data_IF_656484914309
#
_entry.id   IF_656484914309
#
_cell.length_a   1.000
_cell.length_b   1.000
_cell.length_c   1.000
_cell.angle_alpha   90.00
_cell.angle_beta   90.00
_cell.angle_gamma   90.00
#
_symmetry.space_group_name_H-M   'P 1'
#
loop_
_entity.id
_entity.type
_entity.pdbx_description
1 polymer ?
#
# COMPACT_ATOMS: atom_id res chain seq x y z
N UNK A 1 40.57 -17.13 -2.83
CA UNK A 1 39.83 -17.78 -2.19
C UNK A 1 39.29 -17.29 -0.65
N UNK A 2 38.23 -16.47 -0.20
CA UNK A 2 37.63 -16.09 0.85
C UNK A 2 36.34 -17.12 1.66
N UNK A 3 36.67 -17.56 2.41
CA UNK A 3 35.61 -18.07 3.00
C UNK A 3 35.19 -16.84 3.98
N UNK A 4 33.76 -16.70 4.34
CA UNK A 4 33.18 -16.47 5.10
C UNK A 4 32.10 -17.25 6.15
N UNK A 5 32.95 -17.22 7.01
CA UNK A 5 32.16 -18.20 7.92
C UNK A 5 31.21 -17.68 9.18
N UNK A 6 30.50 -18.87 9.92
CA UNK A 6 29.39 -18.08 11.27
C UNK A 6 29.88 -16.88 11.80
N UNK A 7 29.64 -15.56 11.58
CA UNK A 7 29.84 -14.31 12.42
C UNK A 7 31.00 -13.53 11.67
N UNK A 8 31.51 -14.30 10.76
CA UNK A 8 32.60 -13.36 9.56
C UNK A 8 31.55 -12.53 8.81
N UNK A 9 32.41 -11.50 8.45
CA UNK A 9 31.47 -10.14 7.60
C UNK A 9 32.70 -9.99 6.30
N UNK A 10 32.14 -10.15 5.49
CA UNK A 10 32.97 -9.26 4.00
C UNK A 10 32.01 -8.51 3.24
N UNK A 11 32.69 -7.23 3.48
CA UNK A 11 32.25 -5.97 2.70
C UNK A 11 33.02 -5.89 1.10
N UNK A 12 32.32 -5.56 0.05
CA UNK A 12 32.84 -5.62 -1.42
C UNK A 12 32.11 -4.95 -1.95
N UNK A 13 32.73 -3.03 -1.69
CA UNK A 13 31.98 -1.58 -1.91
C UNK A 13 32.79 -1.36 -3.16
N UNK A 14 32.56 -0.08 -3.58
CA UNK A 14 32.43 0.24 -5.28
C UNK A 14 34.01 0.45 -5.64
N UNK A 15 34.36 -0.29 -6.69
CA UNK A 15 36.09 -0.72 -7.04
C UNK A 15 36.67 -1.80 -6.62
N UNK A 16 36.07 -2.58 -5.62
CA UNK A 16 36.14 -3.79 -4.63
C UNK A 16 36.10 -5.03 -5.84
N UNK A 17 36.88 -6.05 -5.53
CA UNK A 17 36.89 -6.95 -5.95
C UNK A 17 37.14 -8.29 -5.02
N UNK A 18 36.17 -9.29 -5.30
CA UNK A 18 36.49 -10.63 -4.28
C UNK A 18 35.90 -11.88 -4.99
N UNK A 19 37.01 -12.37 -5.49
CA UNK A 19 36.45 -13.98 -6.05
C UNK A 19 37.23 -14.79 -5.59
N UNK A 20 36.14 -16.44 -6.01
CA UNK A 20 35.78 -17.46 -5.69
C UNK A 20 35.91 -17.23 -3.91
N UNK A 21 34.62 -16.60 -3.46
CA UNK A 21 34.05 -16.07 -2.36
C UNK A 21 33.53 -17.80 -1.71
N UNK A 22 33.38 -18.41 -1.09
CA UNK A 22 32.30 -19.34 0.14
C UNK A 22 31.86 -19.01 1.03
N UNK A 23 30.85 -18.59 0.72
CA UNK A 23 30.12 -17.77 1.97
C UNK A 23 29.11 -19.51 3.13
N UNK A 24 29.56 -19.14 3.99
CA UNK A 24 29.15 -20.25 4.54
C UNK A 24 27.51 -19.59 5.65
N UNK A 25 26.39 -20.58 6.26
CA UNK A 25 25.34 -20.09 7.01
C UNK A 25 26.43 -19.34 8.25
N UNK A 26 25.54 -18.15 8.85
CA UNK A 26 26.04 -17.04 9.80
C UNK A 26 26.93 -16.26 8.93
N UNK A 27 27.27 -16.37 7.74
CA UNK A 27 28.84 -15.48 7.31
C UNK A 27 27.97 -14.83 6.60
N UNK A 28 28.56 -13.05 6.74
CA UNK A 28 27.34 -12.25 6.00
C UNK A 28 28.23 -11.27 4.90
N UNK A 29 27.69 -10.92 3.81
CA UNK A 29 27.89 -10.61 2.51
C UNK A 29 27.08 -9.42 2.49
N UNK A 30 28.18 -8.18 2.46
CA UNK A 30 27.57 -6.60 1.97
C UNK A 30 28.32 -6.04 0.71
N UNK A 31 27.47 -6.08 -0.69
CA UNK A 31 28.15 -5.50 -1.50
C UNK A 31 27.49 -4.52 -2.72
N UNK A 32 28.35 -3.87 -3.06
CA UNK A 32 27.57 -2.71 -4.13
C UNK A 32 27.61 -3.59 -5.49
N UNK A 33 26.82 -3.37 -6.27
CA UNK A 33 27.08 -3.24 -7.76
C UNK A 33 27.85 -2.57 -8.40
N UNK A 34 28.58 -1.97 -7.79
CA UNK A 34 30.07 -0.70 -8.61
C UNK A 34 31.33 -1.30 -8.23
N UNK A 35 31.30 -2.31 -7.05
CA UNK A 35 32.31 -3.62 -7.29
C UNK A 35 32.75 -4.13 -8.91
N UNK A 36 34.25 -3.85 -8.78
CA UNK A 36 34.80 -4.59 -10.13
C UNK A 36 34.39 -6.26 -10.56
N UNK A 37 34.50 -6.72 -9.29
CA UNK A 37 33.87 -8.40 -9.49
C UNK A 37 34.04 -8.74 -8.65
N UNK A 38 32.45 -9.53 -8.02
CA UNK A 38 32.33 -10.59 -7.24
C UNK A 38 32.08 -11.69 -7.15
N UNK A 39 32.65 -13.19 -6.98
CA UNK A 39 31.91 -14.24 -7.16
C UNK A 39 32.68 -15.17 -6.65
N UNK A 40 31.54 -15.95 -6.06
CA UNK A 40 31.39 -16.95 -5.38
C UNK A 40 30.20 -18.28 -5.67
N UNK A 41 30.28 -19.40 -4.28
CA UNK A 41 29.30 -19.49 -4.14
C UNK A 41 28.75 -19.69 -2.72
N UNK A 42 27.09 -19.70 -2.67
CA UNK A 42 26.21 -19.70 -1.30
C UNK A 42 25.55 -21.38 -1.15
N UNK A 43 24.78 -21.54 -0.50
CA UNK A 43 24.22 -22.84 -0.12
C UNK A 43 23.18 -22.99 -1.32
N UNK A 44 22.66 -22.02 -2.42
CA UNK A 44 21.61 -22.25 -3.00
C UNK A 44 22.52 -22.37 -4.72
N UNK A 45 23.95 -22.15 -4.90
CA UNK A 45 24.48 -21.99 -6.00
C UNK A 45 25.78 -21.14 -6.22
N UNK A 46 26.23 -20.80 -7.42
CA UNK A 46 26.79 -19.66 -7.70
C UNK A 46 26.43 -18.09 -8.07
N UNK A 47 27.16 -17.13 -7.48
CA UNK A 47 26.23 -15.72 -7.44
C UNK A 47 27.97 -14.96 -7.84
N UNK A 48 27.61 -14.19 -9.02
CA UNK A 48 28.21 -12.79 -9.45
C UNK A 48 28.00 -11.83 -9.53
N UNK A 49 28.72 -10.51 -9.58
CA UNK A 49 28.61 -8.89 -9.80
C UNK A 49 29.45 -9.05 -10.55
N UNK A 50 29.50 -8.25 -11.65
CA UNK A 50 30.27 -8.35 -12.79
C UNK A 50 29.40 -7.32 -13.77
N UNK A 51 30.47 -6.02 -14.06
CA UNK A 51 29.82 -5.23 -15.07
C UNK A 51 28.99 -4.19 -14.75
N UNK A 52 28.22 -4.35 -13.30
CA UNK A 52 27.40 -3.57 -12.99
C UNK A 52 25.94 -4.70 -12.74
N UNK A 53 26.30 -5.72 -12.81
CA UNK A 53 24.94 -6.80 -13.17
C UNK A 53 25.43 -7.92 -11.98
N UNK A 54 24.55 -7.83 -11.25
CA UNK A 54 23.98 -8.85 -10.12
C UNK A 54 23.41 -10.05 -10.64
N UNK A 55 24.13 -11.55 -9.99
CA UNK A 55 23.00 -12.46 -10.50
C UNK A 55 22.57 -13.65 -9.91
N UNK A 56 21.87 -14.08 -9.11
CA UNK A 56 21.35 -15.40 -8.18
C UNK A 56 21.94 -14.61 -6.90
N UNK A 57 21.98 -13.52 -6.48
CA UNK A 57 22.72 -12.93 -5.09
C UNK A 57 21.75 -13.39 -4.26
N UNK A 58 21.77 -14.82 -3.50
CA UNK A 58 21.39 -14.87 -2.30
C UNK A 58 21.77 -14.01 -0.88
N UNK A 59 20.99 -13.53 -0.33
CA UNK A 59 21.23 -12.86 1.23
C UNK A 59 20.36 -13.49 2.28
N UNK A 60 21.15 -13.71 3.55
CA UNK A 60 20.45 -14.34 4.64
C UNK A 60 21.51 -13.10 5.44
N UNK A 61 20.91 -13.76 6.99
CA UNK A 61 21.62 -13.31 8.22
C UNK A 61 22.30 -12.22 8.49
N UNK A 62 21.23 -11.32 8.25
CA UNK A 62 21.38 -9.70 7.83
C UNK A 62 22.80 -9.09 6.66
N UNK A 63 22.58 -10.08 5.81
CA UNK A 63 23.44 -9.94 4.57
C UNK A 63 22.65 -8.19 3.94
N UNK A 64 23.50 -8.09 3.02
CA UNK A 64 23.25 -6.78 2.16
C UNK A 64 23.58 -6.46 1.12
N UNK A 65 22.67 -6.11 0.21
CA UNK A 65 23.15 -5.72 -1.87
C UNK A 65 22.91 -4.41 -1.79
N UNK A 66 23.50 -2.97 -2.39
CA UNK A 66 23.36 -2.27 -2.84
C UNK A 66 23.31 -2.28 -4.16
N UNK A 67 22.24 -2.20 -4.60
CA UNK A 67 21.88 -1.84 -6.84
C UNK A 67 21.97 -0.14 -6.51
N UNK A 68 23.40 0.23 -7.28
CA UNK A 68 23.77 1.39 -7.24
C UNK A 68 23.04 2.08 -8.59
N UNK A 69 22.80 3.66 -8.80
CA UNK A 69 22.20 3.91 -10.38
C UNK A 69 22.87 3.09 -11.47
N UNK A 70 21.97 2.89 -12.65
CA UNK A 70 22.65 2.63 -13.75
C UNK A 70 23.53 1.10 -13.84
N UNK A 71 22.99 0.53 -12.67
CA UNK A 71 23.61 -1.03 -12.25
C UNK A 71 22.26 -2.02 -12.57
N UNK A 72 22.34 -2.99 -12.40
CA UNK A 72 21.13 -4.26 -12.62
C UNK A 72 21.43 -5.16 -11.68
N UNK A 73 20.28 -5.70 -10.79
CA UNK A 73 20.06 -7.05 -10.04
C UNK A 73 18.94 -7.57 -10.72
N UNK A 74 19.39 -9.16 -10.85
CA UNK A 74 18.79 -10.53 -11.58
C UNK A 74 18.40 -11.52 -10.77
N UNK A 75 17.30 -12.08 -10.47
CA UNK A 75 16.78 -13.10 -9.49
C UNK A 75 17.82 -12.86 -8.10
N UNK A 76 17.61 -12.16 -7.79
CA UNK A 76 17.86 -11.68 -6.25
C UNK A 76 17.03 -12.19 -5.12
N UNK A 77 17.44 -13.52 -3.97
CA UNK A 77 16.94 -13.83 -2.86
C UNK A 77 17.23 -12.90 -1.77
N UNK A 78 16.15 -12.31 -1.01
CA UNK A 78 16.63 -11.78 0.74
C UNK A 78 15.53 -12.65 1.37
N UNK A 79 16.52 -13.27 2.49
CA UNK A 79 16.24 -14.17 3.13
C UNK A 79 16.61 -14.10 4.65
N UNK A 80 15.98 -14.46 5.66
CA UNK A 80 16.35 -14.11 7.29
C UNK A 80 16.80 -12.79 7.59
N UNK A 81 16.09 -12.05 7.64
CA UNK A 81 16.66 -10.62 7.88
C UNK A 81 18.09 -9.63 6.90
N UNK A 82 18.11 -10.67 5.95
CA UNK A 82 18.66 -9.33 4.55
C UNK A 82 18.12 -8.08 4.45
N UNK A 83 19.52 -7.26 4.08
CA UNK A 83 18.58 -6.12 3.39
C UNK A 83 19.28 -5.97 1.59
N UNK A 84 18.10 -5.22 0.61
CA UNK A 84 18.41 -5.14 -0.34
C UNK A 84 18.13 -3.13 -0.17
N UNK A 85 19.06 -2.40 -1.06
CA UNK A 85 18.48 -1.20 -1.29
C UNK A 85 19.09 -1.08 -2.69
N UNK A 86 18.00 -0.11 -3.51
CA UNK A 86 18.02 -0.20 -5.01
C UNK A 86 17.99 1.20 -5.59
N UNK A 87 18.82 2.35 -5.89
CA UNK A 87 18.61 2.80 -6.48
C UNK A 87 18.67 3.00 -8.18
N UNK A 88 19.18 1.31 -8.50
CA UNK A 88 19.27 1.07 -10.32
C UNK A 88 18.25 0.07 -10.45
N UNK A 89 18.16 -0.81 -11.44
CA UNK A 89 16.86 -2.01 -11.89
C UNK A 89 16.94 -3.17 -11.12
N UNK A 90 16.08 -3.76 -10.64
CA UNK A 90 16.23 -5.57 -10.27
C UNK A 90 15.03 -5.97 -11.01
N UNK A 91 14.83 -7.00 -10.70
CA UNK A 91 14.17 -8.03 -11.56
C UNK A 91 13.92 -9.92 -11.23
N UNK A 92 12.58 -9.75 -10.81
CA UNK A 92 12.62 -11.16 -10.20
C UNK A 92 13.34 -11.28 -8.58
N UNK A 93 13.13 -10.11 -7.93
CA UNK A 93 13.74 -10.35 -6.59
C UNK A 93 12.64 -10.70 -5.86
N UNK A 94 12.98 -11.56 -5.22
CA UNK A 94 12.16 -12.29 -3.71
C UNK A 94 12.83 -12.10 -3.01
N UNK A 95 11.39 -11.20 -1.71
CA UNK A 95 11.78 -10.85 -0.83
C UNK A 95 10.93 -11.70 0.51
N UNK A 96 11.96 -12.34 1.37
CA UNK A 96 11.03 -13.58 2.26
C UNK A 96 11.38 -13.37 3.78
N UNK A 97 10.93 -14.13 4.58
CA UNK A 97 11.23 -14.13 6.13
C UNK A 97 11.72 -12.99 6.62
N UNK A 98 10.73 -11.87 6.86
CA UNK A 98 11.34 -10.32 7.77
C UNK A 98 12.49 -9.52 6.67
N UNK A 99 12.97 -10.44 5.77
CA UNK A 99 14.19 -9.37 4.95
C UNK A 99 13.39 -8.38 4.26
N UNK A 100 14.22 -7.01 4.13
CA UNK A 100 13.84 -5.44 3.90
C UNK A 100 14.59 -5.39 2.59
N UNK A 101 13.50 -4.92 1.45
CA UNK A 101 13.52 -4.61 0.66
C UNK A 101 13.34 -2.46 0.21
N UNK A 102 14.40 -1.86 0.07
CA UNK A 102 13.93 -0.40 -0.16
C UNK A 102 14.12 0.08 -1.58
N UNK A 103 13.21 0.41 -2.23
CA UNK A 103 13.49 0.93 -3.63
C UNK A 103 13.72 2.33 -4.05
N UNK A 104 14.55 2.62 -4.67
CA UNK A 104 14.54 4.11 -5.08
C UNK A 104 15.39 5.10 -3.30
N UNK A 105 15.62 4.26 -2.53
CA UNK A 105 16.82 4.85 -1.31
C UNK A 105 17.73 3.82 -0.87
N UNK A 106 18.97 4.28 -0.82
CA UNK A 106 19.76 3.54 -0.34
C UNK A 106 20.61 4.41 1.18
N UNK A 107 21.05 3.95 2.44
CA UNK A 107 21.38 4.34 3.58
C UNK A 107 22.71 3.88 3.47
N UNK A 108 23.97 4.78 3.14
CA UNK A 108 24.83 4.68 3.81
C UNK A 108 25.47 5.13 4.28
N UNK A 109 25.80 4.74 5.48
CA UNK A 109 26.55 5.63 6.74
C UNK A 109 25.86 6.42 7.31
N UNK A 110 24.56 6.86 6.94
CA UNK A 110 23.58 7.57 7.52
C UNK A 110 23.74 8.98 6.29
N UNK A 111 24.28 8.52 5.21
CA UNK A 111 24.12 9.17 4.14
C UNK A 111 23.03 8.80 3.31
N UNK A 112 21.30 9.30 3.36
CA UNK A 112 20.81 8.76 2.79
C UNK A 112 20.58 9.53 0.80
N UNK A 113 20.55 8.68 -0.01
CA UNK A 113 20.66 9.17 -1.72
C UNK A 113 18.96 8.51 -1.70
N UNK A 114 18.29 9.57 -2.17
CA UNK A 114 17.07 9.20 -3.43
C UNK A 114 17.45 8.90 -4.62
N UNK A 115 16.67 7.65 -5.49
CA UNK A 115 16.41 7.95 -6.94
C UNK A 115 15.26 7.48 -7.58
N UNK A 116 14.57 8.45 -8.35
CA UNK A 116 13.37 8.68 -9.28
C UNK A 116 13.58 7.41 -10.33
N UNK A 117 14.71 6.86 -10.80
CA UNK A 117 15.20 6.42 -12.15
C UNK A 117 14.94 5.09 -11.40
N UNK A 118 15.20 4.58 -10.15
CA UNK A 118 14.82 3.43 -9.89
C UNK A 118 13.98 2.47 -10.38
N UNK A 119 14.44 0.93 -10.89
CA UNK A 119 12.86 0.24 -11.37
C UNK A 119 12.89 -1.06 -10.54
N UNK A 120 12.00 -1.97 -9.88
CA UNK A 120 11.81 -3.23 -9.76
C UNK A 120 10.61 -3.68 -10.68
N UNK A 121 11.04 -4.85 -11.21
CA UNK A 121 10.20 -5.64 -12.43
C UNK A 121 10.06 -6.89 -11.68
N UNK A 122 8.78 -7.40 -11.42
CA UNK A 122 7.88 -9.04 -11.01
C UNK A 122 8.95 -9.18 -9.71
N UNK A 123 8.77 -8.11 -8.53
CA UNK A 123 8.86 -8.82 -7.44
C UNK A 123 7.93 -9.56 -6.78
N UNK A 124 8.23 -10.65 -5.76
CA UNK A 124 7.74 -11.40 -5.14
C UNK A 124 7.81 -11.17 -3.94
N UNK A 125 7.17 -10.99 -3.13
CA UNK A 125 7.61 -10.59 -1.43
C UNK A 125 6.29 -11.76 -0.39
N UNK A 126 7.01 -12.74 0.00
CA UNK A 126 6.79 -13.61 1.15
C UNK A 126 6.65 -13.44 2.41
N UNK A 127 6.08 -12.98 3.29
CA UNK A 127 6.60 -12.86 4.75
C UNK A 127 7.52 -11.62 4.65
N UNK A 128 8.50 -10.74 3.91
CA UNK A 128 8.60 -10.22 3.49
C UNK A 128 8.39 -8.42 3.60
N UNK A 129 9.27 -7.33 3.86
CA UNK A 129 8.60 -6.26 3.49
C UNK A 129 9.79 -5.55 2.28
N UNK A 130 8.41 -4.71 1.34
CA UNK A 130 9.23 -3.58 0.68
C UNK A 130 8.96 -2.37 0.73
N UNK A 131 9.64 -1.65 0.56
CA UNK A 131 9.39 -0.06 0.85
C UNK A 131 9.91 0.42 -0.46
N UNK A 132 8.40 1.37 -1.40
CA UNK A 132 9.02 1.81 -2.30
C UNK A 132 9.46 3.66 -1.83
N UNK A 133 10.35 3.69 -2.15
CA UNK A 133 10.87 5.57 -1.71
C UNK A 133 10.73 6.31 -2.69
N UNK A 134 11.19 5.63 -3.73
CA UNK A 134 11.34 6.77 -4.93
C UNK A 134 11.27 5.50 -6.10
N UNK A 135 11.33 6.39 -7.56
CA UNK A 135 11.10 5.21 -8.86
C UNK A 135 9.82 4.17 -8.97
N UNK A 136 10.06 3.04 -9.65
CA UNK A 136 8.60 2.61 -10.13
C UNK A 136 8.73 1.22 -9.77
N UNK A 137 7.70 0.51 -9.60
CA UNK A 137 7.99 -0.68 -9.12
C UNK A 137 6.95 -1.05 -10.01
N UNK A 138 7.19 -1.87 -11.08
CA UNK A 138 5.90 -2.93 -12.18
C UNK A 138 6.00 -4.35 -11.92
N UNK A 139 4.58 -4.21 -11.75
CA UNK A 139 4.09 -6.27 -11.22
C UNK A 139 4.66 -6.63 -9.92
N UNK A 140 3.84 -6.47 -8.84
CA UNK A 140 4.63 -7.11 -7.26
C UNK A 140 3.18 -8.16 -7.44
N UNK A 141 3.38 -9.49 -6.24
CA UNK A 141 2.53 -9.71 -5.55
C UNK A 141 3.37 -10.02 -4.41
N UNK A 142 2.52 -10.24 -3.27
CA UNK A 142 2.89 -9.70 -1.71
C UNK A 142 1.81 -11.30 -0.93
N UNK A 143 2.21 -11.26 -0.15
CA UNK A 143 1.47 -12.85 0.12
C UNK A 143 2.14 -12.83 1.73
N UNK A 144 1.17 -13.84 2.70
CA UNK A 144 1.60 -14.41 4.00
C UNK A 144 1.53 -13.33 4.96
N UNK A 145 0.95 -13.30 6.05
CA UNK A 145 0.58 -12.48 6.92
C UNK A 145 1.74 -11.62 7.26
N UNK A 146 2.51 -11.41 7.39
CA UNK A 146 3.47 -10.77 7.53
C UNK A 146 4.16 -10.05 6.52
N UNK A 147 3.83 -10.30 5.44
CA UNK A 147 4.28 -9.95 4.02
C UNK A 147 3.40 -8.44 3.89
N UNK A 148 4.36 -7.39 3.95
CA UNK A 148 4.68 -6.06 3.55
C UNK A 148 4.55 -5.02 2.18
N UNK A 149 3.49 -4.43 1.29
CA UNK A 149 4.06 -3.96 0.74
C UNK A 149 4.23 -2.22 1.05
N UNK A 150 4.79 -1.15 1.14
CA UNK A 150 4.79 -0.03 1.57
C UNK A 150 5.38 1.24 0.65
N UNK A 151 4.33 1.92 -0.13
CA UNK A 151 4.97 2.93 -0.68
C UNK A 151 5.00 4.05 0.03
N UNK A 152 5.89 5.03 -0.22
CA UNK A 152 6.22 6.37 0.59
C UNK A 152 5.65 7.05 0.08
N UNK A 153 5.45 8.32 0.81
CA UNK A 153 5.33 10.05 0.66
C UNK A 153 6.46 9.86 -0.62
N UNK A 154 6.17 11.14 -1.14
CA UNK A 154 7.24 11.53 -2.20
C UNK A 154 8.48 12.48 -1.08
N UNK A 155 9.63 12.30 -1.80
CA UNK A 155 10.88 12.64 -0.96
C UNK A 155 10.76 14.25 -1.55
N UNK A 156 11.62 15.53 -0.99
CA UNK A 156 11.55 16.74 -1.72
C UNK A 156 13.04 16.75 -3.18
N UNK A 157 12.36 16.86 -4.08
CA UNK A 157 13.35 17.39 -5.01
C UNK A 157 13.08 15.97 -5.72
N UNK A 158 12.31 15.20 -5.67
CA UNK A 158 12.63 13.45 -6.29
C UNK A 158 10.78 13.34 -7.23
N UNK A 159 10.92 12.84 -8.04
CA UNK A 159 9.40 12.78 -8.37
C UNK A 159 8.61 11.55 -7.67
N UNK A 160 7.54 11.32 -7.55
CA UNK A 160 6.56 10.22 -6.49
C UNK A 160 7.00 8.87 -7.16
N UNK A 161 6.82 8.05 -6.07
CA UNK A 161 6.68 6.15 -6.74
C UNK A 161 6.06 6.37 -7.12
N UNK A 162 6.42 5.15 -7.89
CA UNK A 162 5.01 5.05 -8.80
C UNK A 162 4.82 3.79 -8.80
N UNK A 163 3.40 2.98 -8.89
CA UNK A 163 2.97 1.50 -8.63
C UNK A 163 2.37 1.68 -10.59
N UNK A 164 2.78 0.40 -11.29
CA UNK A 164 2.51 0.05 -12.32
C UNK A 164 2.11 -1.45 -12.67
N UNK A 165 1.33 -1.99 -13.55
CA UNK A 165 0.45 -2.99 -13.91
C UNK A 165 -0.03 -3.75 -12.44
N UNK A 166 0.05 -5.16 -12.73
CA UNK A 166 -0.39 -6.02 -11.78
C UNK A 166 -0.02 -5.86 -10.37
N UNK A 167 -0.75 -5.38 -9.19
CA UNK A 167 -0.60 -5.51 -7.70
C UNK A 167 -1.46 -6.94 -7.13
N UNK A 168 -0.71 -7.48 -6.62
CA UNK A 168 -1.90 -8.73 -5.95
C UNK A 168 -1.14 -8.43 -4.64
N UNK A 169 -2.52 -9.00 -4.06
CA UNK A 169 -2.09 -8.66 -2.20
C UNK A 169 -2.84 -10.31 -1.75
N UNK A 170 -2.16 -10.75 -1.33
CA UNK A 170 -3.05 -11.89 -0.82
C UNK A 170 -2.73 -12.84 0.28
N UNK A 171 -3.48 -13.48 0.92
CA UNK A 171 -3.07 -14.29 2.43
C UNK A 171 -2.58 -13.15 3.27
N UNK A 172 -3.89 -12.76 3.75
CA UNK A 172 -3.28 -11.88 4.85
C UNK A 172 -2.15 -11.04 4.92
N UNK A 173 -1.72 -10.85 3.41
CA UNK A 173 -0.77 -9.90 3.20
C UNK A 173 -1.36 -8.14 3.88
N UNK A 174 -0.58 -7.14 3.76
CA UNK A 174 -0.82 -5.93 3.99
C UNK A 174 -0.34 -4.93 2.96
N UNK A 175 -0.61 -4.27 1.92
CA UNK A 175 -0.73 -3.49 1.42
C UNK A 175 -0.58 -2.04 1.91
N UNK A 176 -0.01 -1.14 1.66
CA UNK A 176 0.07 0.15 2.29
C UNK A 176 0.63 1.65 1.30
N UNK A 177 -0.39 3.07 1.00
CA UNK A 177 -0.06 3.62 0.43
C UNK A 177 0.03 4.67 0.99
N UNK A 178 1.11 5.81 0.92
CA UNK A 178 0.84 7.69 1.34
C UNK A 178 0.12 7.89 0.39
N UNK A 179 -0.37 9.20 0.63
CA UNK A 179 -0.79 10.41 -0.13
C UNK A 179 -0.08 10.26 -1.20
N UNK A 180 0.01 11.09 -2.19
CA UNK A 180 0.61 12.04 -3.33
C UNK A 180 1.80 10.56 -4.37
N UNK A 181 1.22 9.35 -4.00
CA UNK A 181 2.36 8.20 -5.16
C UNK A 181 1.21 8.07 -6.19
N UNK A 182 1.95 7.92 -7.48
CA UNK A 182 1.40 7.53 -8.53
C UNK A 182 1.25 5.91 -8.57
N UNK A 183 -0.34 5.79 -8.92
CA UNK A 183 -0.72 4.84 -8.80
C UNK A 183 -1.89 4.33 -10.28
N UNK A 184 -1.74 5.54 -11.04
CA UNK A 184 -3.17 5.60 -12.11
C UNK A 184 -3.20 4.30 -12.87
N UNK A 185 -1.74 3.62 -13.42
CA UNK A 185 -1.36 2.34 -14.20
C UNK A 185 -1.61 1.06 -13.55
N UNK A 186 -1.94 1.08 -12.04
CA UNK A 186 -2.22 0.10 -11.41
C UNK A 186 -3.40 -0.99 -11.48
N UNK A 187 -3.01 -2.61 -11.95
CA UNK A 187 -4.26 -2.97 -11.79
C UNK A 187 -4.38 -4.10 -10.00
N UNK A 188 -4.84 -3.77 -9.61
CA UNK A 188 -4.88 -3.67 -7.38
C UNK A 188 -5.81 -5.38 -7.59
N UNK A 189 -5.52 -6.17 -7.08
CA UNK A 189 -5.70 -7.51 -6.36
C UNK A 189 -5.66 -7.62 -5.35
N UNK A 190 -7.13 -7.62 -4.47
CA UNK A 190 -6.95 -8.02 -2.79
C UNK A 190 -7.59 -9.33 -2.38
N UNK A 191 -6.88 -10.18 -2.20
CA UNK A 191 -7.76 -11.79 -1.79
C UNK A 191 -7.15 -11.67 -0.15
N UNK A 192 -8.18 -11.79 0.74
CA UNK A 192 -8.11 -12.22 1.81
C UNK A 192 -6.78 -11.53 2.67
N UNK A 193 -6.81 -9.94 2.66
CA UNK A 193 -5.70 -8.85 3.13
C UNK A 193 -6.09 -7.62 2.85
N UNK A 194 -5.40 -6.55 3.34
CA UNK A 194 -5.55 -5.23 3.90
C UNK A 194 -4.57 -4.66 2.64
N UNK A 195 -5.81 -3.33 2.37
CA UNK A 195 -4.87 -2.17 1.80
C UNK A 195 -5.73 -0.87 2.97
N UNK A 196 -4.38 0.02 3.49
CA UNK A 196 -4.59 1.07 4.03
C UNK A 196 -3.98 1.87 3.06
N UNK A 197 -4.57 2.85 2.90
CA UNK A 197 -4.29 4.89 2.39
C UNK A 197 -4.22 5.68 3.49
N UNK A 198 -3.38 6.29 3.49
CA UNK A 198 -3.11 7.37 4.31
C UNK A 198 -2.66 8.64 3.88
N UNK A 199 -3.48 9.65 4.29
CA UNK A 199 -3.74 10.58 3.70
C UNK A 199 -1.99 10.99 3.64
N UNK A 200 -1.94 12.30 2.36
CA UNK A 200 -0.82 13.31 2.46
C UNK A 200 -1.31 14.60 3.56
N UNK A 201 -0.40 14.24 4.73
CA UNK A 201 -0.61 15.21 5.33
C UNK A 201 0.69 16.74 5.58
N UNK A 202 1.08 16.48 4.70
CA UNK A 202 2.14 17.49 4.29
C UNK A 202 1.36 18.79 3.48
N UNK A 203 0.68 18.32 2.60
CA UNK A 203 -0.36 20.00 2.30
C UNK A 203 -1.69 20.08 2.94
N UNK A 204 -1.72 21.14 3.83
CA UNK A 204 -2.49 21.42 4.69
C UNK A 204 -4.10 22.24 3.59
N UNK A 205 -4.75 21.59 4.38
CA UNK A 205 -6.48 21.87 3.44
C UNK A 205 -6.54 21.33 2.02
N UNK A 206 -6.02 20.09 1.57
CA UNK A 206 -5.93 19.14 0.71
C UNK A 206 -6.24 17.97 0.65
N UNK A 207 -7.51 17.57 0.11
CA UNK A 207 -8.13 16.00 0.36
C UNK A 207 -7.04 15.24 -0.81
N UNK A 208 -6.23 14.27 -0.12
CA UNK A 208 -5.55 12.88 -1.17
C UNK A 208 -6.74 12.14 -1.97
N UNK A 209 -6.17 12.61 -3.08
CA UNK A 209 -6.84 11.82 -4.21
C UNK A 209 -5.39 10.37 -4.54
N UNK A 210 -6.13 9.03 -4.56
CA UNK A 210 -5.80 8.51 -5.12
C UNK A 210 -6.51 7.46 -6.38
N UNK A 211 -5.49 7.25 -7.96
CA UNK A 211 -5.87 7.20 -8.63
C UNK A 211 -5.08 5.59 -8.90
N UNK A 212 -6.51 4.41 -9.44
CA UNK A 212 -5.93 3.21 -9.63
C UNK A 212 -6.79 3.20 -11.38
N UNK A 213 -6.18 2.15 -11.93
CA UNK A 213 -6.59 1.83 -13.55
C UNK A 213 -7.37 0.80 -12.70
N UNK A 214 -7.51 -0.31 -12.30
CA UNK A 214 -8.69 -1.52 -11.48
C UNK A 214 -8.38 -1.59 -10.32
N UNK A 215 -9.58 -2.29 -9.51
CA UNK A 215 -9.60 -2.86 -8.62
C UNK A 215 -10.68 -3.96 -8.70
N UNK A 216 -10.11 -4.83 -8.34
CA UNK A 216 -10.21 -6.60 -7.85
C UNK A 216 -10.25 -6.94 -6.10
N UNK A 217 -11.55 -7.03 -5.46
CA UNK A 217 -11.73 -7.45 -4.07
C UNK A 217 -12.27 -8.66 -3.96
N UNK A 218 -11.83 -9.89 -3.26
CA UNK A 218 -12.46 -11.21 -2.66
C UNK A 218 -12.07 -11.16 -1.10
N UNK A 219 -12.89 -10.65 -0.05
CA UNK A 219 -12.79 -11.01 1.17
C UNK A 219 -11.90 -10.10 1.62
N UNK A 220 -11.60 -8.83 1.36
CA UNK A 220 -10.50 -7.93 1.32
C UNK A 220 -10.79 -5.78 2.04
N UNK A 221 -10.53 -5.92 2.54
CA UNK A 221 -10.63 -4.63 3.80
C UNK A 221 -9.74 -3.66 2.71
N UNK A 222 -10.07 -2.24 2.28
CA UNK A 222 -9.57 -0.91 2.10
C UNK A 222 -9.71 -0.15 3.48
N UNK A 223 -9.11 0.11 4.05
CA UNK A 223 -8.95 1.38 4.84
C UNK A 223 -8.91 2.57 4.54
N UNK A 224 -9.48 3.71 4.58
CA UNK A 224 -9.19 5.20 4.52
C UNK A 224 -9.06 6.04 5.63
N UNK A 225 -7.45 6.25 6.01
CA UNK A 225 -7.44 7.20 7.39
C UNK A 225 -6.49 8.35 7.18
N UNK A 226 -6.15 9.16 8.73
CA UNK A 226 -5.31 10.58 8.00
C UNK A 226 -4.14 10.36 8.80
N UNK A 227 -3.81 9.48 9.69
CA UNK A 227 -2.65 9.02 9.98
C UNK A 227 -2.09 7.79 10.27
N UNK A 228 -1.32 7.09 9.90
CA UNK A 228 -0.44 5.74 9.97
C UNK A 228 -0.83 5.63 12.02
N UNK A 229 -2.27 5.40 12.59
CA UNK A 229 -2.17 4.64 13.80
C UNK A 229 -2.79 3.49 13.75
N UNK A 230 -2.33 1.95 14.86
CA UNK A 230 -2.73 1.36 14.58
C UNK A 230 -4.13 1.23 15.15
N UNK A 231 -5.49 -0.08 14.50
CA UNK A 231 -6.62 -0.05 14.67
C UNK A 231 -7.40 0.92 15.86
N UNK A 232 -6.96 0.94 17.23
CA UNK A 232 -7.71 1.52 18.35
C UNK A 232 -7.65 2.46 17.87
N UNK A 233 -7.49 3.72 17.64
CA UNK A 233 -7.01 5.16 17.51
C UNK A 233 -7.24 6.64 16.44
N UNK A 234 -8.30 5.77 16.06
CA UNK A 234 -8.31 6.36 14.64
C UNK A 234 -9.23 8.03 15.14
N UNK A 235 -8.36 8.66 15.15
CA UNK A 235 -9.69 10.25 15.60
C UNK A 235 -9.86 11.32 14.77
N UNK A 236 -11.13 11.18 14.27
CA UNK A 236 -11.13 12.41 13.23
C UNK A 236 -10.67 13.64 13.46
N UNK A 237 -9.41 13.30 12.54
CA UNK A 237 -8.88 15.14 12.22
C UNK A 237 -9.48 15.63 10.66
N UNK A 238 -10.32 16.29 10.49
CA UNK A 238 -11.31 17.42 9.49
C UNK A 238 -10.34 17.33 8.18
N UNK A 239 -9.13 17.35 8.35
CA UNK A 239 -7.88 18.13 7.63
C UNK A 239 -7.84 17.95 5.96
N UNK A 240 -7.86 16.52 6.17
CA UNK A 240 -7.73 15.69 5.14
C UNK A 240 -8.53 14.23 4.52
N UNK A 241 -9.56 14.17 3.78
CA UNK A 241 -9.88 13.36 3.32
C UNK A 241 -9.35 12.54 2.25
N UNK A 242 -9.79 11.02 1.71
CA UNK A 242 -9.26 10.92 0.92
C UNK A 242 -10.43 10.31 -0.30
N UNK A 243 -10.10 10.33 -1.50
CA UNK A 243 -10.42 10.38 -2.44
C UNK A 243 -9.97 8.92 -3.51
N UNK A 244 -10.07 7.69 -3.58
CA UNK A 244 -10.34 6.55 -4.18
C UNK A 244 -10.95 6.08 -5.10
N UNK A 245 -10.29 6.34 -5.91
CA UNK A 245 -10.60 6.49 -7.86
C UNK A 245 -10.25 5.63 -8.42
N UNK A 246 -11.10 4.24 -9.41
CA UNK A 246 -10.49 3.48 -9.89
C UNK A 246 -11.67 3.36 -11.51
N UNK A 247 -11.10 2.94 -12.60
CA UNK A 247 -11.79 2.23 -13.77
C UNK A 247 -13.18 1.11 -13.21
N UNK A 248 -12.98 -0.14 -12.80
CA UNK A 248 -13.43 -0.93 -12.54
C UNK A 248 -13.69 -1.19 -11.05
N UNK A 249 -14.62 -1.67 -10.21
CA UNK A 249 -14.26 -2.30 -9.24
C UNK A 249 -15.08 -3.57 -9.19
N UNK A 250 -14.79 -4.51 -8.54
CA UNK A 250 -15.39 -6.37 -9.06
C UNK A 250 -14.90 -6.86 -7.66
N UNK A 251 -16.18 -7.93 -7.57
CA UNK A 251 -16.02 -8.69 -6.42
C UNK A 251 -16.59 -8.53 -5.00
N UNK A 252 -15.75 -8.67 -3.27
CA UNK A 252 -16.88 -8.41 -2.29
C UNK A 252 -15.49 -7.85 -1.24
N UNK A 253 -15.96 -7.09 -0.33
CA UNK A 253 -15.29 -6.88 0.71
C UNK A 253 -15.25 -5.54 1.42
N UNK A 254 -14.81 -4.91 2.27
CA UNK A 254 -15.00 -3.61 2.89
C UNK A 254 -14.39 -2.38 2.64
N UNK A 255 -14.77 -1.77 2.87
CA UNK A 255 -14.38 -0.04 2.53
C UNK A 255 -14.68 0.72 4.05
N UNK A 256 -13.30 1.04 4.70
CA UNK A 256 -13.44 2.04 5.87
C UNK A 256 -13.07 3.42 5.80
N UNK A 257 -14.10 4.03 5.66
CA UNK A 257 -14.53 5.34 5.41
C UNK A 257 -14.35 6.60 6.43
N UNK A 258 -14.05 8.04 6.76
CA UNK A 258 -14.14 8.88 7.56
C UNK A 258 -15.36 9.92 7.18
N UNK A 259 -16.03 10.69 7.69
CA UNK A 259 -17.24 11.66 7.82
C UNK A 259 -16.72 13.06 8.63
N UNK A 260 -17.07 14.05 8.22
CA UNK A 260 -17.47 15.08 8.91
C UNK A 260 -18.68 15.35 8.36
N UNK A 261 -19.84 15.12 8.94
CA UNK A 261 -21.20 15.20 8.35
C UNK A 261 -21.69 16.65 8.46
N UNK A 262 -21.08 17.22 9.85
CA UNK A 262 -21.32 18.55 9.72
C UNK A 262 -20.86 19.81 9.04
N UNK A 263 -19.69 19.49 8.05
CA UNK A 263 -18.97 20.49 7.11
C UNK A 263 -19.17 19.43 5.94
N UNK A 264 -19.94 18.63 5.38
CA UNK A 264 -20.12 17.88 4.45
C UNK A 264 -18.66 17.08 3.66
N UNK A 265 -17.93 16.81 4.52
CA UNK A 265 -16.67 16.35 4.34
C UNK A 265 -16.59 14.75 4.43
N UNK A 266 -16.05 14.05 3.60
CA UNK A 266 -15.76 12.55 3.37
C UNK A 266 -14.65 11.63 2.90
N UNK A 267 -14.40 10.64 3.39
CA UNK A 267 -13.69 10.21 2.38
C UNK A 267 -14.37 9.37 1.20
N UNK A 268 -14.25 8.97 0.25
CA UNK A 268 -14.66 8.82 -0.73
C UNK A 268 -14.32 7.61 -2.03
N UNK A 269 -15.54 6.56 -2.44
CA UNK A 269 -15.16 5.92 -3.47
C UNK A 269 -15.81 6.40 -4.52
N UNK A 270 -14.82 6.03 -6.01
CA UNK A 270 -15.51 6.93 -6.98
C UNK A 270 -14.94 5.78 -8.20
N UNK A 271 -16.32 5.00 -8.72
CA UNK A 271 -15.56 4.09 -9.79
C UNK A 271 -16.10 4.91 -11.20
N UNK A 272 -15.58 5.22 -11.68
CA UNK A 272 -15.69 5.55 -13.08
C UNK A 272 -16.42 4.98 -14.41
N UNK A 273 -16.24 3.68 -13.85
CA UNK A 273 -16.75 2.57 -15.16
C UNK A 273 -17.70 1.96 -14.29
N UNK A 274 -17.69 0.54 -14.30
CA UNK A 274 -18.56 -0.44 -13.73
C UNK A 274 -18.01 -0.89 -12.42
N UNK A 275 -19.02 -0.97 -11.72
CA UNK A 275 -18.34 -1.38 -10.46
C UNK A 275 -19.57 -3.17 -10.52
N UNK A 276 -19.45 -3.91 -9.93
CA UNK A 276 -19.87 -5.38 -9.55
C UNK A 276 -19.69 -5.83 -8.53
N UNK A 277 -20.68 -6.70 -7.86
CA UNK A 277 -20.42 -7.67 -6.84
C UNK A 277 -20.88 -6.43 -5.52
N UNK A 278 -20.58 -7.28 -3.79
CA UNK A 278 -21.21 -7.10 -2.85
C UNK A 278 -20.39 -6.61 -1.63
N UNK A 279 -20.68 -4.68 -1.21
CA UNK A 279 -19.72 -4.36 -0.78
C UNK A 279 -20.30 -3.83 0.80
N UNK A 280 -19.16 -3.91 2.03
CA UNK A 280 -19.66 -3.11 3.20
C UNK A 280 -18.77 -1.77 3.33
N UNK A 281 -19.77 -0.71 3.31
CA UNK A 281 -19.12 0.80 4.00
C UNK A 281 -19.14 0.87 5.06
N UNK A 282 -17.79 1.11 5.78
CA UNK A 282 -17.88 0.95 7.71
C UNK A 282 -17.54 2.68 7.54
N UNK A 283 -18.45 3.46 8.28
CA UNK A 283 -18.08 5.07 8.39
C UNK A 283 -17.56 4.79 10.34
N UNK A 284 -17.02 6.39 9.88
CA UNK A 284 -16.64 6.90 11.56
C UNK A 284 -16.51 8.26 11.09
N UNK A 285 -17.45 8.79 11.76
CA UNK A 285 -17.58 9.99 11.90
C UNK A 285 -16.81 11.33 12.78
N UNK A 286 -16.90 12.15 12.67
CA UNK A 286 -16.29 13.14 13.61
C UNK A 286 -16.66 13.77 15.03
N UNK A 287 -18.36 13.04 14.77
CA UNK A 287 -19.51 13.30 16.25
C UNK A 287 -20.03 14.75 16.32
N UNK A 288 -19.53 15.60 15.44
CA UNK A 288 -20.03 17.49 15.74
C UNK A 288 -21.84 16.59 14.20
N UNK A 289 -22.39 17.63 15.31
CA UNK A 289 -23.90 17.08 14.75
C UNK A 289 -24.11 18.00 13.45
N UNK A 290 -24.58 17.20 12.44
CA UNK A 290 -24.98 18.11 11.57
C UNK A 290 -26.31 18.77 11.55
N UNK A 291 -26.88 19.46 10.49
CA UNK A 291 -28.16 19.65 10.34
C UNK A 291 -29.27 19.05 10.03
N UNK A 292 -30.23 19.15 10.28
CA UNK A 292 -31.21 18.01 10.15
C UNK A 292 -31.88 18.18 8.48
N UNK A 293 -31.73 16.82 8.28
CA UNK A 293 -31.70 16.51 6.90
C UNK A 293 -30.65 16.32 6.11
N UNK A 294 -29.15 16.81 6.57
CA UNK A 294 -28.21 16.61 5.59
C UNK A 294 -27.67 14.73 5.20
N UNK A 295 -27.27 15.29 4.16
CA UNK A 295 -26.90 14.14 3.51
C UNK A 295 -25.52 14.03 2.85
N UNK A 296 -24.72 12.91 2.85
CA UNK A 296 -23.18 13.15 2.56
C UNK A 296 -23.43 12.20 1.05
N UNK A 297 -22.43 11.92 0.18
CA UNK A 297 -22.30 10.69 -1.06
C UNK A 297 -21.21 10.37 -0.35
N UNK A 298 -20.78 9.23 -0.39
CA UNK A 298 -19.52 8.28 -0.10
C UNK A 298 -18.98 7.24 -1.31
N UNK A 299 -20.34 7.15 -2.19
CA UNK A 299 -19.73 6.20 -3.33
C UNK A 299 -20.85 6.86 -4.36
N UNK A 300 -19.63 6.71 -5.39
CA UNK A 300 -20.13 6.88 -6.61
C UNK A 300 -19.95 5.93 -8.10
N UNK A 301 -20.71 5.68 -8.63
CA UNK A 301 -20.03 4.19 -10.00
C UNK A 301 -21.04 4.94 -11.40
N UNK A 302 -20.21 4.92 -12.53
CA UNK A 302 -20.15 4.58 -13.91
C UNK A 302 -21.20 4.31 -14.21
N UNK A 303 -21.78 2.97 -13.50
CA UNK A 303 -22.75 2.13 -14.01
C UNK A 303 -22.19 0.45 -13.66
N UNK A 304 -23.26 -0.28 -13.79
CA UNK A 304 -22.90 -1.60 -13.24
C UNK A 304 -24.22 -2.00 -11.96
N UNK A 305 -23.65 -3.48 -11.54
CA UNK A 305 -24.81 -3.79 -10.47
C UNK A 305 -24.59 -4.00 -8.65
N UNK A 306 -23.19 -3.34 -8.59
CA UNK A 306 -23.06 -3.86 -7.08
C UNK A 306 -24.06 -2.97 -6.19
N UNK A 307 -23.49 -3.89 -5.16
CA UNK A 307 -24.55 -3.43 -3.95
C UNK A 307 -23.65 -3.00 -3.19
N UNK A 308 -23.82 -1.56 -2.49
CA UNK A 308 -23.29 -1.02 -1.24
C UNK A 308 -23.74 -1.58 0.07
N UNK A 309 -23.89 -1.56 1.02
CA UNK A 309 -24.72 -1.77 2.72
C UNK A 309 -23.38 -1.42 3.25
N UNK A 310 -24.52 -0.42 4.31
CA UNK A 310 -23.72 0.08 5.88
C UNK A 310 -23.51 -1.08 6.79
N UNK A 311 -21.65 -1.29 6.68
CA UNK A 311 -21.16 -2.34 7.59
C UNK A 311 -21.12 -2.30 9.17
N UNK A 312 -21.29 -1.01 9.54
CA UNK A 312 -21.87 -1.04 11.02
C UNK A 312 -23.18 -1.47 11.64
N UNK A 313 -23.04 -2.17 13.19
CA UNK A 313 -23.98 -2.75 13.60
C UNK A 313 -25.06 -2.00 13.66
N UNK A 314 -25.88 -2.50 12.99
CA UNK A 314 -27.74 -2.35 12.89
C UNK A 314 -27.69 -2.01 11.88
N UNK A 315 -26.69 -1.88 10.63
CA UNK A 315 -26.93 -0.82 9.26
C UNK A 315 -26.78 0.27 9.64
N UNK A 316 -26.74 0.80 11.14
CA UNK A 316 -26.81 2.65 10.77
C UNK A 316 -25.60 2.91 12.18
N UNK A 317 -24.78 4.12 12.01
CA UNK A 317 -24.46 4.93 12.44
C UNK A 317 -24.58 6.27 13.22
N UNK A 318 -24.65 6.56 14.66
CA UNK A 318 -25.23 7.39 15.16
C UNK A 318 -24.08 8.83 15.13
N UNK A 319 -24.40 9.89 14.48
CA UNK A 319 -23.80 11.21 14.00
C UNK A 319 -24.32 12.26 14.69
N UNK A 320 -23.76 12.71 15.96
CA UNK A 320 -24.62 13.66 16.82
C UNK A 320 -26.03 13.68 17.74
N UNK A 321 -27.14 14.14 17.52
CA UNK A 321 -28.24 14.10 17.76
C UNK A 321 -29.28 12.71 16.74
N UNK A 322 -28.80 12.68 15.45
CA UNK A 322 -29.14 11.64 14.72
C UNK A 322 -28.71 10.15 14.09
N UNK A 323 -29.73 9.82 13.77
CA UNK A 323 -28.87 8.08 13.21
C UNK A 323 -28.99 8.38 11.66
N UNK A 324 -27.85 7.42 11.22
CA UNK A 324 -27.80 7.94 9.35
C UNK A 324 -28.04 5.91 9.23
N UNK A 325 -28.12 5.99 8.02
CA UNK A 325 -28.16 4.90 7.21
C UNK A 325 -27.77 4.98 5.40
N UNK A 326 -27.35 4.46 4.94
CA UNK A 326 -26.71 4.58 3.35
C UNK A 326 -27.46 4.17 2.75
N UNK A 327 -27.96 5.23 1.96
CA UNK A 327 -29.06 5.44 0.66
C UNK A 327 -28.74 5.10 -0.52
N UNK A 328 -29.13 4.00 -1.12
CA UNK A 328 -29.26 3.98 -2.78
C UNK A 328 -29.78 4.87 -3.54
N UNK A 329 -29.62 5.68 -4.23
CA UNK A 329 -30.26 6.81 -4.53
C UNK A 329 -30.84 6.38 -5.82
N UNK A 330 -30.51 5.28 -6.58
CA UNK A 330 -31.01 5.20 -7.70
C UNK A 330 -30.78 5.38 -9.30
N UNK A 331 -29.66 5.93 -8.93
CA UNK A 331 -28.83 6.90 -9.67
C UNK A 331 -27.34 6.16 -9.65
N UNK A 332 -27.06 5.27 -9.05
CA UNK A 332 -24.92 4.99 -9.25
C UNK A 332 -24.27 6.12 -8.11
N UNK A 333 -25.14 5.73 -7.18
CA UNK A 333 -24.28 6.62 -5.64
C UNK A 333 -25.38 6.23 -4.59
N UNK A 334 -24.22 6.54 -4.05
CA UNK A 334 -24.58 6.03 -2.03
C UNK A 334 -24.25 7.44 -1.34
N UNK A 335 -26.00 7.56 -1.05
CA UNK A 335 -25.31 8.60 0.58
C UNK A 335 -25.64 8.07 1.91
N UNK A 336 -24.96 8.84 2.86
CA UNK A 336 -25.35 8.62 4.24
C UNK A 336 -26.31 9.65 4.39
N UNK A 337 -27.49 9.23 4.76
CA UNK A 337 -28.62 9.87 5.03
C UNK A 337 -29.39 9.42 6.32
N UNK A 338 -30.06 10.73 6.97
CA UNK A 338 -30.21 10.35 7.45
C UNK A 338 -31.42 9.42 8.17
N UNK A 339 -31.85 8.21 8.95
CA UNK A 339 -32.20 7.18 9.42
C UNK A 339 -33.82 7.33 9.76
N UNK A 340 -34.75 8.19 8.40
CA UNK A 340 -35.91 8.45 9.09
C UNK A 340 -36.62 7.16 8.90
N UNK A 341 -36.86 6.23 9.78
CA UNK A 341 -37.35 4.97 9.56
C UNK A 341 -38.42 5.16 9.97
N UNK A 342 -39.62 5.99 9.07
CA UNK A 342 -41.13 6.36 9.28
C UNK A 342 -41.35 7.28 10.74
N UNK A 343 -41.30 8.34 10.80
CA UNK A 343 -42.35 9.16 11.42
C UNK A 343 -43.68 8.85 10.78
N UNK A 344 -44.71 7.70 11.47
CA UNK A 344 -45.97 7.61 11.55
C UNK A 344 -46.58 8.92 12.22
N UNK A 345 -47.06 9.78 11.58
CA UNK A 345 -47.53 10.61 11.71
C UNK A 345 -48.62 10.49 12.82
N UNK A 346 -47.05 11.46 13.93
CA UNK A 346 -48.10 10.86 15.54
C UNK A 346 -49.02 12.09 15.87
N UNK A 347 -50.57 11.61 15.82
CA UNK A 347 -52.11 12.30 16.00
C UNK A 347 -51.49 13.84 16.22
N UNK A 348 -51.38 14.86 14.97
CA UNK A 348 -52.06 15.86 15.31
C UNK A 348 -53.29 16.40 16.30
N UNK A 349 -53.74 15.57 17.28
CA UNK A 349 -55.07 16.16 17.62
C UNK A 349 -56.17 16.57 16.94
N UNK A 350 -57.00 15.62 17.03
CA UNK A 350 -58.68 15.54 17.33
C UNK A 350 -58.67 16.66 17.94
N UNK A 351 -59.22 17.88 18.15
CA UNK A 351 -59.47 19.08 18.91
C UNK A 351 -60.32 20.18 17.60
N UNK A 352 -61.38 20.42 17.38
CA UNK A 352 -62.64 20.26 18.19
C UNK A 352 -63.81 20.23 17.08
N UNK A 353 -64.63 20.03 18.04
CA UNK A 353 -66.36 20.59 17.83
C UNK A 353 -66.15 21.26 16.71
#
# INVERSE_FOLDING_TARGET
>A
NTTVDSGGLLEVMDGGTATGVDKKAGGKLIVSTNALEVSGTNSKGQFSIKDGVSKNYELDDGSGLIVMEDTQAIDTILDEHATMQSLGKDTGTKVQANAVYDLGRSDQNGSITYSSKAISENMVINNGRANVWAGTMVNVSVRGNDGILEVMKPQINYAPAMLVGKVVVSEGASFRTHGAVDTSKADVSLENSVWTIIADITTTNQNTLLNLANLAMSDANVIMMDEPVTRSSVTASAENFITLTTNTLSGNGNFYMRTDMANHQSDQLNVTGQATGDFKIFVTDTGASPAAGDSLTLVTTGGGDAAFTLGNAGGVVDIGTYEYTLLDNGNHSWSLAENRAQITPSTTDVLNM
#
